data_IF_978118926488
#
_entry.id   IF_978118926488
#
_cell.length_a   1.000
_cell.length_b   1.000
_cell.length_c   1.000
_cell.angle_alpha   90.00
_cell.angle_beta   90.00
_cell.angle_gamma   90.00
#
_symmetry.space_group_name_H-M   'P 1'
#
loop_
_entity.id
_entity.type
_entity.pdbx_description
1 polymer ?
#
# COMPACT_ATOMS: atom_id res chain seq x y z
N UNK A 1 0.95 10.81 18.27
CA UNK A 1 1.97 10.49 18.73
C UNK A 1 1.87 8.88 18.25
N UNK A 2 1.01 8.03 19.26
CA UNK A 2 0.99 6.74 18.62
C UNK A 2 0.65 6.21 17.15
N UNK A 3 -0.83 7.27 16.59
CA UNK A 3 -0.70 7.33 15.13
C UNK A 3 0.76 7.28 14.07
N UNK A 4 1.13 8.41 14.23
CA UNK A 4 2.91 8.32 13.76
C UNK A 4 3.51 7.32 13.94
N UNK A 5 3.30 6.76 14.77
CA UNK A 5 4.47 5.37 15.32
C UNK A 5 3.86 4.13 14.50
N UNK A 6 2.44 3.88 14.34
CA UNK A 6 2.26 2.75 14.26
C UNK A 6 1.84 2.92 12.08
N UNK A 7 2.53 4.17 11.68
CA UNK A 7 2.74 4.29 10.20
C UNK A 7 1.29 5.19 9.55
N UNK A 8 0.50 5.58 10.09
CA UNK A 8 -0.20 6.32 9.65
C UNK A 8 -0.42 7.90 9.70
N UNK A 9 1.03 8.44 10.04
CA UNK A 9 0.95 9.82 10.15
C UNK A 9 -0.15 10.82 9.28
N UNK A 10 0.03 10.15 8.29
CA UNK A 10 -1.11 10.78 6.90
C UNK A 10 -2.83 11.51 7.66
N UNK A 11 -3.13 9.96 8.29
CA UNK A 11 -4.34 10.46 8.43
C UNK A 11 -4.51 11.74 9.71
N UNK A 12 -3.47 12.26 9.94
CA UNK A 12 -3.30 13.45 11.32
C UNK A 12 -3.34 14.67 10.10
N UNK A 13 -2.93 14.86 9.41
CA UNK A 13 -2.92 15.92 8.03
C UNK A 13 -4.35 15.98 7.46
N UNK A 14 -5.22 14.61 7.55
CA UNK A 14 -6.21 14.76 6.58
C UNK A 14 -7.35 15.68 7.58
N UNK A 15 -8.26 16.25 7.05
CA UNK A 15 -9.43 16.95 7.14
C UNK A 15 -10.28 15.81 7.70
N UNK A 16 -10.79 16.46 9.19
CA UNK A 16 -11.47 15.58 9.93
C UNK A 16 -12.68 15.34 9.15
N UNK A 17 -13.49 13.58 8.60
CA UNK A 17 -14.46 14.21 8.29
C UNK A 17 -15.41 12.45 9.28
N UNK A 18 -16.58 12.71 9.04
CA UNK A 18 -17.51 11.56 9.70
C UNK A 18 -17.69 11.31 8.71
N UNK A 19 -18.02 9.63 8.94
CA UNK A 19 -18.33 8.82 8.40
C UNK A 19 -19.67 7.86 8.51
N UNK A 20 -20.12 7.53 8.34
CA UNK A 20 -21.34 6.75 9.13
C UNK A 20 -20.81 5.26 8.53
N UNK A 21 -21.05 4.28 10.08
CA UNK A 21 -20.39 2.88 9.75
C UNK A 21 -21.50 2.36 8.78
N UNK A 22 -22.59 2.62 8.55
CA UNK A 22 -23.52 2.21 6.93
C UNK A 22 -23.05 2.38 5.79
N UNK A 23 -22.67 3.36 5.63
CA UNK A 23 -21.94 3.79 4.09
C UNK A 23 -20.33 3.13 4.25
N UNK A 24 -19.50 2.85 5.11
CA UNK A 24 -18.28 2.35 5.63
C UNK A 24 -18.86 1.11 4.65
N UNK A 25 -19.52 0.33 5.37
CA UNK A 25 -19.94 -1.30 5.05
C UNK A 25 -20.54 -1.39 3.69
N UNK A 26 -21.24 -0.69 3.20
CA UNK A 26 -21.62 -0.58 1.94
C UNK A 26 -21.10 -0.05 1.07
N UNK A 27 -19.66 0.68 1.17
CA UNK A 27 -18.37 0.63 0.46
C UNK A 27 -17.66 -0.17 0.52
N UNK A 28 -17.44 -1.35 1.83
CA UNK A 28 -16.46 -2.10 1.84
C UNK A 28 -17.58 -3.81 0.74
N UNK A 29 -18.62 -3.56 0.57
CA UNK A 29 -19.36 -4.79 -0.13
C UNK A 29 -19.58 -4.61 -1.77
N UNK A 30 -18.84 -2.93 -2.15
CA UNK A 30 -18.62 -2.54 -3.27
C UNK A 30 -17.57 -3.22 -4.17
N UNK A 31 -16.36 -3.72 -2.86
CA UNK A 31 -15.13 -4.04 -3.62
C UNK A 31 -14.92 -5.35 -4.70
N UNK A 32 -15.04 -5.04 -5.65
CA UNK A 32 -14.52 -6.14 -6.52
C UNK A 32 -13.47 -7.23 -6.69
N UNK A 33 -12.93 -7.83 -5.99
CA UNK A 33 -11.61 -8.81 -6.04
C UNK A 33 -10.66 -8.63 -6.85
N UNK A 34 -11.49 -9.60 -8.34
CA UNK A 34 -11.14 -9.34 -9.45
C UNK A 34 -10.23 -8.41 -9.79
N UNK A 35 -10.93 -6.82 -9.78
CA UNK A 35 -10.86 -5.90 -10.49
C UNK A 35 -9.53 -5.01 -9.61
N UNK A 36 -9.56 -5.35 -8.25
CA UNK A 36 -8.78 -5.12 -7.49
C UNK A 36 -9.41 -3.55 -6.99
N UNK A 37 -10.50 -2.90 -7.25
CA UNK A 37 -10.88 -1.82 -6.82
C UNK A 37 -12.57 -1.72 -6.68
N UNK A 38 -12.99 -1.03 -6.15
CA UNK A 38 -14.58 -0.89 -5.55
C UNK A 38 -15.62 -0.22 -6.73
N UNK A 39 -16.44 -0.80 -6.85
CA UNK A 39 -17.20 -0.24 -7.98
C UNK A 39 -18.52 0.42 -7.52
N UNK A 40 -18.56 1.55 -7.39
CA UNK A 40 -19.11 2.18 -7.21
C UNK A 40 -19.93 3.45 -7.84
N UNK A 41 -21.67 3.04 -8.22
CA UNK A 41 -22.63 2.66 -9.47
C UNK A 41 -22.00 2.85 -10.57
N UNK A 42 -21.44 1.79 -10.94
CA UNK A 42 -20.68 1.84 -12.16
C UNK A 42 -19.36 2.22 -12.03
N UNK A 43 -18.75 2.64 -11.67
CA UNK A 43 -17.58 3.62 -11.63
C UNK A 43 -16.30 2.90 -10.70
N UNK A 44 -15.10 2.08 -11.12
CA UNK A 44 -14.16 1.70 -10.79
C UNK A 44 -13.08 2.65 -10.12
N UNK A 45 -13.13 2.48 -8.50
CA UNK A 45 -11.86 3.51 -8.01
C UNK A 45 -10.67 2.05 -7.53
N UNK A 46 -9.58 2.09 -7.93
CA UNK A 46 -8.56 1.35 -7.50
C UNK A 46 -7.84 2.54 -6.46
N UNK A 47 -7.31 1.95 -5.80
CA UNK A 47 -6.40 2.21 -4.67
C UNK A 47 -5.04 2.15 -5.39
N UNK A 48 -4.68 3.73 -5.53
CA UNK A 48 -2.98 3.52 -6.38
C UNK A 48 -2.03 3.59 -4.79
N UNK A 49 -0.40 3.63 -5.06
CA UNK A 49 0.28 3.52 -4.24
C UNK A 49 0.43 5.17 -3.79
N UNK A 50 -0.19 5.89 -4.33
CA UNK A 50 -0.17 7.62 -3.92
C UNK A 50 -0.93 7.46 -2.60
N UNK A 51 -2.51 6.61 -2.56
CA UNK A 51 -3.41 6.94 -1.88
C UNK A 51 -2.72 6.31 -0.50
N UNK A 52 -2.14 5.32 -0.87
CA UNK A 52 -1.18 4.72 0.29
C UNK A 52 -0.18 5.94 1.04
N UNK A 53 0.50 6.41 0.22
CA UNK A 53 1.27 7.69 0.56
C UNK A 53 0.41 8.69 1.39
N UNK A 54 -0.50 9.29 0.78
CA UNK A 54 -1.40 10.30 1.64
C UNK A 54 -1.98 9.32 2.67
N UNK A 55 -2.47 8.51 3.77
CA UNK A 55 -2.66 7.61 4.66
C UNK A 55 -1.72 7.41 5.00
N UNK A 56 -0.50 6.88 4.87
CA UNK A 56 0.23 6.24 5.80
C UNK A 56 1.14 7.51 6.28
N UNK A 57 1.82 8.38 5.33
CA UNK A 57 2.61 9.50 5.19
C UNK A 57 3.96 9.24 4.95
N UNK A 58 4.38 8.05 4.49
CA UNK A 58 5.24 7.29 4.04
C UNK A 58 5.53 7.11 2.34
N UNK A 59 6.54 7.35 2.16
CA UNK A 59 6.18 7.41 0.32
C UNK A 59 6.38 6.21 0.12
N UNK A 60 5.43 6.78 -1.31
CA UNK A 60 4.92 5.20 -2.36
C UNK A 60 6.31 4.75 -3.16
N UNK A 61 7.15 5.28 -3.35
CA UNK A 61 8.40 4.65 -3.74
C UNK A 61 9.84 4.45 -2.42
N UNK A 62 9.82 3.12 -2.26
CA UNK A 62 11.58 3.46 -1.56
C UNK A 62 12.70 3.75 -2.30
N UNK A 63 13.68 4.01 -2.02
CA UNK A 63 14.79 4.51 -2.53
C UNK A 63 15.42 3.17 -3.77
N UNK A 64 15.94 3.41 -4.46
CA UNK A 64 16.50 2.72 -5.21
C UNK A 64 17.64 1.92 -4.80
N UNK A 65 17.51 0.61 -4.78
CA UNK A 65 18.41 -0.24 -4.36
C UNK A 65 19.57 -0.60 -5.11
N UNK A 66 20.56 -0.20 -5.54
CA UNK A 66 21.69 -0.27 -6.37
C UNK A 66 22.71 -1.91 -5.74
N UNK A 67 22.69 -1.88 -4.80
CA UNK A 67 23.63 -2.63 -4.01
C UNK A 67 22.87 -3.55 -2.94
N UNK A 68 23.60 -5.11 -2.86
CA UNK A 68 22.50 -5.63 -2.15
C UNK A 68 22.37 -5.38 -0.47
N UNK A 69 21.37 -5.00 0.02
CA UNK A 69 21.47 -4.98 1.24
C UNK A 69 22.63 -5.25 2.09
N UNK A 70 23.21 -5.57 3.24
CA UNK A 70 24.33 -6.35 4.36
C UNK A 70 23.49 -6.98 5.48
N UNK A 71 22.23 -7.20 4.58
CA UNK A 71 21.51 -8.01 5.69
C UNK A 71 21.39 -9.55 5.15
N UNK A 72 21.14 -10.57 6.20
CA UNK A 72 21.09 -11.35 5.95
C UNK A 72 20.70 -12.31 4.61
N UNK A 73 19.60 -11.60 4.28
CA UNK A 73 18.75 -12.12 2.82
C UNK A 73 19.30 -11.53 1.62
N UNK A 74 20.38 -11.64 1.12
CA UNK A 74 20.84 -11.54 0.13
C UNK A 74 19.72 -12.52 -1.06
N UNK A 75 19.38 -13.34 -0.91
CA UNK A 75 18.34 -14.30 -1.74
C UNK A 75 17.54 -13.11 -2.47
N UNK A 76 16.82 -12.32 -1.33
CA UNK A 76 15.39 -11.28 -1.49
C UNK A 76 16.21 -10.51 -2.65
N UNK A 77 17.39 -9.81 -2.71
CA UNK A 77 17.60 -9.01 -3.39
C UNK A 77 17.79 -9.22 -4.90
N UNK A 78 18.51 -10.65 -5.07
CA UNK A 78 18.65 -11.52 -6.15
C UNK A 78 17.39 -11.32 -6.96
N UNK A 79 15.94 -11.63 -6.20
CA UNK A 79 14.82 -11.94 -6.61
C UNK A 79 14.53 -10.39 -7.06
N UNK A 80 14.38 -9.63 -6.17
CA UNK A 80 14.11 -8.30 -6.37
C UNK A 80 14.66 -7.39 -7.63
N UNK A 81 15.97 -7.93 -7.76
CA UNK A 81 16.56 -7.37 -9.28
C UNK A 81 16.20 -8.12 -10.12
N UNK A 82 16.18 -9.53 -10.22
CA UNK A 82 15.63 -10.12 -11.78
C UNK A 82 14.14 -9.84 -11.99
N UNK A 83 13.35 -9.82 -10.92
CA UNK A 83 11.71 -9.44 -11.06
C UNK A 83 11.66 -7.37 -11.08
N UNK A 84 12.61 -6.84 -10.82
CA UNK A 84 12.54 -5.17 -11.32
C UNK A 84 12.43 -5.11 -12.69
N UNK A 85 13.20 -5.86 -13.55
CA UNK A 85 12.84 -5.89 -15.01
C UNK A 85 11.25 -5.89 -15.72
N UNK A 86 10.40 -6.26 -14.43
CA UNK A 86 8.78 -6.71 -14.99
C UNK A 86 8.19 -6.02 -13.96
N UNK A 87 8.71 -5.50 -12.72
CA UNK A 87 7.74 -4.41 -11.80
C UNK A 87 7.64 -5.34 -10.68
N UNK A 88 8.29 -6.21 -10.00
CA UNK A 88 7.93 -7.00 -9.26
C UNK A 88 8.20 -6.40 -8.04
N UNK A 89 7.07 -6.56 -7.06
CA UNK A 89 6.56 -6.85 -5.58
C UNK A 89 7.17 -7.86 -4.63
N UNK A 90 8.21 -7.48 -3.44
CA UNK A 90 7.98 -8.53 -2.90
C UNK A 90 7.44 -8.89 -1.99
N UNK A 91 7.04 -10.34 -1.93
CA UNK A 91 6.02 -11.18 -1.18
C UNK A 91 6.36 -10.96 0.43
N UNK A 92 5.10 -10.78 1.02
CA UNK A 92 5.80 -10.71 2.85
C UNK A 92 5.68 -11.76 3.23
N UNK A 93 5.58 -13.34 2.28
CA UNK A 93 5.69 -14.31 2.60
C UNK A 93 7.61 -14.63 2.85
N UNK A 94 7.80 -14.10 1.56
CA UNK A 94 9.71 -14.41 1.77
C UNK A 94 9.97 -13.40 2.70
N UNK A 95 9.50 -12.48 3.67
CA UNK A 95 10.29 -12.02 4.74
C UNK A 95 10.35 -12.46 6.08
N UNK A 96 9.95 -13.88 6.22
CA UNK A 96 9.85 -14.74 6.92
C UNK A 96 10.66 -15.75 7.03
#
# INVERSE_FOLDING_TARGET
>A
EAVHKCGFGGLLKMHRINVHRILCMWITNQFDTKAEAFNIQGSYLSLSSRDAEHLLDLPSQGEEIFEPPKTKNMDLFDEFKTASKQGAHIKLSSLQ
#
